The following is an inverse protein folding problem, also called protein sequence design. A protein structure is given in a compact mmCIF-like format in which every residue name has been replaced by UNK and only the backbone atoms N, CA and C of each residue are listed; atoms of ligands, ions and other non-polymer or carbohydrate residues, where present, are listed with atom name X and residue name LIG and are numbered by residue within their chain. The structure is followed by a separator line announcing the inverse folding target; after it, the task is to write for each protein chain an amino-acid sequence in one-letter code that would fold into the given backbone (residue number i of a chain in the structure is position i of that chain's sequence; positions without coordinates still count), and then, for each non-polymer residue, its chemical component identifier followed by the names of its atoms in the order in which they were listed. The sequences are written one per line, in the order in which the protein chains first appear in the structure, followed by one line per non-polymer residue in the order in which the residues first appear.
data_IF_058264315489
#
_entry.id   IF_058264315489
#
_cell.length_a   1.000
_cell.length_b   1.000
_cell.length_c   1.000
_cell.angle_alpha   90.00
_cell.angle_beta   90.00
_cell.angle_gamma   90.00
#
_symmetry.space_group_name_H-M   'P 1'
#
loop_
_entity.id
_entity.type
_entity.pdbx_description
1 polymer ?
#
# COMPACT_ATOMS: atom_id res chain seq x y z
N UNK A 1 -9.63 -29.88 44.54
CA UNK A 1 -9.27 -30.07 42.93
C UNK A 1 -10.02 -28.68 42.05
N UNK A 2 -10.75 -28.02 43.20
CA UNK A 2 -11.37 -26.50 42.24
C UNK A 2 -10.39 -25.39 41.65
N UNK A 3 -9.62 -25.06 42.81
CA UNK A 3 -8.10 -24.30 42.45
C UNK A 3 -7.08 -24.82 40.93
N UNK A 4 -7.24 -25.75 40.99
CA UNK A 4 -6.18 -26.54 39.80
C UNK A 4 -7.17 -26.32 38.45
N UNK A 5 -8.04 -26.54 38.67
CA UNK A 5 -9.25 -26.50 37.47
C UNK A 5 -9.02 -24.61 37.13
N UNK A 6 -9.29 -23.95 37.96
CA UNK A 6 -9.26 -22.13 37.80
C UNK A 6 -8.06 -22.29 37.26
N UNK A 7 -7.15 -22.28 37.86
CA UNK A 7 -5.44 -22.03 37.13
C UNK A 7 -5.30 -22.17 35.38
N UNK A 8 -5.70 -23.75 35.51
CA UNK A 8 -5.51 -24.07 34.34
C UNK A 8 -6.50 -22.97 33.16
N UNK A 9 -7.87 -22.74 33.20
CA UNK A 9 -8.68 -21.96 32.60
C UNK A 9 -7.61 -20.87 32.53
N UNK A 10 -7.19 -20.02 33.60
CA UNK A 10 -6.28 -19.18 33.78
C UNK A 10 -5.49 -18.63 32.70
N UNK A 11 -4.46 -19.93 32.96
CA UNK A 11 -3.54 -20.26 31.79
C UNK A 11 -3.94 -20.27 30.36
N UNK A 12 -4.89 -20.60 29.87
CA UNK A 12 -5.41 -20.98 28.49
C UNK A 12 -5.65 -19.91 28.00
N UNK A 13 -6.56 -19.09 28.90
CA UNK A 13 -6.97 -17.58 28.22
C UNK A 13 -6.02 -16.37 28.03
N UNK A 14 -4.63 -16.68 29.18
CA UNK A 14 -3.51 -15.66 28.98
C UNK A 14 -2.58 -16.59 27.51
N UNK A 15 -2.59 -17.50 27.62
CA UNK A 15 -2.47 -17.95 26.20
C UNK A 15 -2.71 -17.75 24.88
N UNK A 16 -4.63 -17.43 25.17
CA UNK A 16 -5.20 -17.18 23.97
C UNK A 16 -5.09 -15.65 23.73
N UNK A 17 -4.72 -15.09 24.78
CA UNK A 17 -4.67 -13.50 24.69
C UNK A 17 -3.46 -13.29 23.82
N UNK A 18 -2.15 -13.92 24.55
CA UNK A 18 -0.75 -13.86 23.93
C UNK A 18 -0.67 -14.43 22.42
N UNK A 19 -1.28 -15.18 22.09
CA UNK A 19 -1.38 -15.56 20.60
C UNK A 19 -2.45 -14.46 19.35
N UNK A 20 -3.27 -14.10 20.23
CA UNK A 20 -4.45 -12.85 19.66
C UNK A 20 -3.39 -11.71 19.09
N UNK A 21 -2.87 -11.34 20.00
CA UNK A 21 -2.08 -9.84 20.74
C UNK A 21 -1.17 -10.13 19.54
N UNK A 22 0.09 -11.52 19.07
CA UNK A 22 0.78 -11.34 17.97
C UNK A 22 0.44 -11.67 16.90
N UNK A 23 -0.66 -12.18 16.18
CA UNK A 23 -1.43 -12.28 14.96
C UNK A 23 -1.76 -10.95 14.78
N UNK A 24 -2.31 -10.04 15.59
CA UNK A 24 -2.56 -8.90 15.27
C UNK A 24 -1.32 -7.87 15.22
N UNK A 25 -0.48 -8.28 16.10
CA UNK A 25 1.29 -7.22 15.56
C UNK A 25 1.36 -7.53 14.34
N UNK A 26 2.06 -8.94 14.15
CA UNK A 26 2.05 -9.53 12.72
C UNK A 26 1.15 -8.65 11.32
N UNK A 27 -0.34 -8.76 11.33
CA UNK A 27 -0.74 -8.70 10.69
C UNK A 27 -0.77 -7.11 10.49
N UNK A 28 -1.29 -6.35 11.47
CA UNK A 28 -0.84 -4.79 11.13
C UNK A 28 0.19 -3.60 11.67
N UNK A 29 0.92 -4.32 12.06
CA UNK A 29 2.05 -3.46 12.95
C UNK A 29 3.54 -3.51 12.01
N UNK A 30 3.63 -4.82 10.99
CA UNK A 30 4.75 -4.91 10.16
C UNK A 30 4.39 -3.88 8.95
N UNK A 31 5.33 -2.94 8.95
CA UNK A 31 5.63 -2.43 7.48
C UNK A 31 5.38 -3.42 6.19
N UNK A 32 5.44 -3.44 5.24
CA UNK A 32 4.83 -4.37 4.09
C UNK A 32 5.35 -3.64 2.93
N UNK A 33 5.76 -4.32 1.98
CA UNK A 33 6.57 -3.46 0.80
C UNK A 33 5.65 -3.92 -0.15
N UNK A 34 4.14 -3.79 -0.54
CA UNK A 34 3.46 -4.59 -1.48
C UNK A 34 3.73 -4.13 -3.32
N UNK A 35 4.81 -3.37 -3.20
CA UNK A 35 4.76 -2.68 -4.51
C UNK A 35 6.57 -3.45 -4.79
N UNK A 36 7.52 -3.93 -4.17
CA UNK A 36 8.63 -4.27 -3.89
C UNK A 36 8.98 -5.51 -4.56
N UNK A 37 8.25 -6.24 -5.82
CA UNK A 37 8.60 -7.35 -6.55
C UNK A 37 7.91 -6.69 -8.17
N UNK A 38 7.28 -5.18 -8.25
CA UNK A 38 7.44 -5.18 -9.50
C UNK A 38 8.25 -5.40 -10.50
N UNK A 39 7.88 -5.97 -11.89
CA UNK A 39 9.06 -6.01 -13.06
C UNK A 39 8.97 -5.34 -13.79
N UNK A 40 10.15 -4.16 -13.58
CA UNK A 40 9.72 -2.92 -14.53
C UNK A 40 10.15 -3.14 -16.23
N UNK A 41 10.15 -4.48 -16.60
CA UNK A 41 10.44 -4.86 -17.72
C UNK A 41 8.77 -5.59 -18.51
N UNK A 42 7.86 -5.69 -17.43
CA UNK A 42 6.92 -6.16 -17.85
C UNK A 42 6.22 -5.46 -17.77
N UNK A 43 5.99 -3.92 -17.53
CA UNK A 43 5.56 -2.60 -17.75
C UNK A 43 5.06 -1.93 -19.26
N UNK A 44 3.71 -2.19 -19.50
CA UNK A 44 3.70 -1.46 -21.22
C UNK A 44 3.34 -0.16 -20.75
N UNK A 45 3.06 0.50 -20.40
CA UNK A 45 2.57 2.12 -19.56
C UNK A 45 1.81 2.29 -18.14
N UNK A 46 2.33 3.56 -17.33
CA UNK A 46 1.62 3.66 -16.35
C UNK A 46 0.80 5.09 -16.28
N UNK A 47 -0.37 5.21 -16.25
CA UNK A 47 -1.21 5.87 -16.25
C UNK A 47 -1.11 6.82 -15.35
N UNK A 48 -1.56 7.98 -14.52
CA UNK A 48 -1.88 9.23 -13.69
C UNK A 48 -2.57 9.62 -13.87
N UNK A 49 -3.40 9.95 -12.71
CA UNK A 49 -4.69 10.84 -12.94
C UNK A 49 -4.78 11.87 -11.84
N UNK A 50 -4.86 12.97 -12.41
CA UNK A 50 -5.50 14.05 -10.60
C UNK A 50 -6.39 14.65 -11.19
N UNK A 51 -7.06 15.32 -10.24
CA UNK A 51 -8.34 16.14 -10.72
C UNK A 51 -8.25 17.20 -11.96
N UNK A 52 -7.15 17.31 -12.30
CA UNK A 52 -6.77 18.51 -13.19
C UNK A 52 -6.11 17.64 -14.63
N UNK A 53 -5.66 16.84 -14.92
CA UNK A 53 -4.64 15.97 -15.47
C UNK A 53 -4.07 14.88 -15.29
N UNK A 54 -4.73 13.91 -16.52
CA UNK A 54 -4.13 13.16 -17.10
C UNK A 54 -3.05 12.73 -17.78
N UNK A 55 -1.98 11.60 -17.38
CA UNK A 55 -0.70 11.68 -18.29
C UNK A 55 0.07 10.04 -18.30
N UNK A 56 0.29 9.57 -19.32
CA UNK A 56 0.37 8.52 -19.91
C UNK A 56 2.19 8.32 -19.75
N UNK A 57 2.83 7.69 -18.71
CA UNK A 57 4.38 7.37 -19.35
C UNK A 57 4.59 5.82 -19.86
N UNK A 58 4.99 6.04 -21.17
CA UNK A 58 5.74 4.59 -21.95
C UNK A 58 7.23 4.56 -21.78
N UNK A 59 7.65 5.64 -21.71
CA UNK A 59 9.79 5.00 -21.73
C UNK A 59 9.79 4.73 -20.43
N UNK A 60 10.79 3.74 -20.48
CA UNK A 60 11.31 2.99 -19.61
C UNK A 60 11.89 3.10 -19.01
N UNK A 61 13.35 4.56 -19.37
CA UNK A 61 13.95 4.95 -17.91
C UNK A 61 12.93 5.83 -16.68
N UNK A 62 11.70 6.56 -17.57
CA UNK A 62 10.78 7.08 -16.31
C UNK A 62 9.93 5.94 -15.73
N UNK A 63 9.42 4.79 -16.29
CA UNK A 63 9.07 4.16 -15.56
C UNK A 63 9.81 3.62 -14.64
N UNK A 64 10.74 3.11 -14.86
CA UNK A 64 12.08 2.65 -13.82
C UNK A 64 11.67 3.58 -12.52
N UNK A 65 12.02 4.54 -13.03
CA UNK A 65 12.16 5.83 -11.53
C UNK A 65 10.62 6.19 -10.90
N UNK A 66 9.36 5.82 -11.67
CA UNK A 66 8.57 5.67 -10.95
C UNK A 66 8.28 4.68 -10.00
N UNK A 67 8.43 3.55 -10.79
CA UNK A 67 8.44 1.98 -9.41
C UNK A 67 8.89 2.08 -8.55
N UNK A 68 10.46 3.08 -9.26
CA UNK A 68 11.56 3.02 -7.92
C UNK A 68 10.94 3.99 -6.33
N UNK A 69 10.45 4.74 -6.65
CA UNK A 69 9.69 5.69 -6.00
C UNK A 69 8.55 5.29 -5.25
N UNK A 70 7.68 4.64 -6.01
CA UNK A 70 6.82 3.79 -5.32
C UNK A 70 6.94 2.58 -4.56
N UNK A 71 8.41 1.98 -4.88
CA UNK A 71 8.88 0.51 -4.16
C UNK A 71 9.13 1.29 -2.45
N UNK A 72 10.05 2.57 -2.53
CA UNK A 72 10.37 3.26 -0.86
C UNK A 72 9.22 3.23 -0.27
N UNK A 73 7.88 3.25 -0.56
CA UNK A 73 7.05 3.56 0.56
C UNK A 73 7.10 2.56 1.67
N UNK A 74 7.10 3.45 2.38
CA UNK A 74 6.67 2.74 3.44
C UNK A 74 5.37 2.37 4.33
N UNK A 75 4.57 0.95 3.78
CA UNK A 75 3.48 0.93 4.25
C UNK A 75 2.78 -0.18 5.24
N UNK A 76 2.10 0.45 5.65
CA UNK A 76 1.29 -0.46 6.84
C UNK A 76 -0.11 -0.79 6.59
N UNK A 77 -0.27 -1.90 6.56
CA UNK A 77 -1.77 -2.60 6.56
C UNK A 77 -3.04 -2.16 7.38
N UNK A 78 -4.02 -1.69 7.19
CA UNK A 78 -5.34 -1.31 7.59
C UNK A 78 -6.19 -1.74 7.06
N UNK A 79 -7.73 -1.77 8.66
CA UNK A 79 -8.71 -1.93 7.94
C UNK A 79 -9.27 -1.20 7.04
N UNK A 80 -9.90 -1.74 6.15
CA UNK A 80 -10.54 -0.84 4.83
C UNK A 80 -11.63 0.28 5.42
N UNK A 81 -11.41 1.47 4.96
CA UNK A 81 -11.81 2.16 5.44
C UNK A 81 -12.47 3.24 4.43
N UNK A 82 -13.65 3.63 3.75
CA UNK A 82 -14.51 4.04 3.00
C UNK A 82 -13.91 5.94 3.28
N UNK A 83 -12.88 5.93 2.52
CA UNK A 83 -12.74 7.73 2.69
C UNK A 83 -13.26 7.87 0.89
N UNK A 84 -13.79 9.09 1.14
CA UNK A 84 -14.32 9.81 0.02
C UNK A 84 -13.42 11.01 -0.96
N UNK A 85 -13.55 10.20 -1.79
CA UNK A 85 -12.14 10.93 -3.09
C UNK A 85 -10.49 10.66 -2.75
N UNK A 86 -10.18 10.91 -4.15
CA UNK A 86 -8.93 10.87 -4.23
C UNK A 86 -8.26 11.76 -3.98
N UNK A 87 -6.77 11.97 -4.33
CA UNK A 87 -6.30 13.01 -4.57
C UNK A 87 -5.20 12.60 -6.03
N UNK A 88 -4.64 10.75 -5.92
CA UNK A 88 -4.30 10.91 -7.52
C UNK A 88 -4.45 9.46 -7.50
N UNK A 89 -4.73 8.96 -8.67
CA UNK A 89 -4.54 7.51 -9.05
C UNK A 89 -3.69 7.45 -9.78
N UNK A 90 -3.14 6.08 -9.86
CA UNK A 90 -1.93 5.39 -10.70
C UNK A 90 -2.02 4.16 -11.41
N UNK A 91 -2.37 4.00 -12.62
CA UNK A 91 -2.71 2.35 -12.97
C UNK A 91 -1.37 2.24 -13.55
N UNK A 92 -0.97 1.11 -13.64
CA UNK A 92 0.70 0.60 -13.77
C UNK A 92 -0.25 -0.97 -14.82
N UNK A 93 -0.22 -0.62 -15.82
CA UNK A 93 -0.72 -1.32 -16.94
C UNK A 93 0.60 -2.16 -17.49
N UNK A 94 0.56 -3.52 -17.28
CA UNK A 94 1.19 -4.58 -18.22
C UNK A 94 1.18 -5.36 -19.16
N UNK A 95 2.44 -5.86 -19.91
CA UNK A 95 2.23 -6.20 -21.41
C UNK A 95 1.11 -7.32 -21.38
N UNK A 96 1.05 -8.10 -20.13
CA UNK A 96 -0.14 -9.17 -20.40
C UNK A 96 -1.41 -8.84 -20.28
N UNK A 97 -2.03 -7.36 -20.02
CA UNK A 97 -3.23 -6.48 -19.98
C UNK A 97 -3.45 -6.33 -18.27
N UNK A 98 -2.38 -7.42 -17.15
CA UNK A 98 -3.16 -6.82 -16.11
C UNK A 98 -2.79 -5.57 -15.50
N UNK A 99 -3.66 -4.74 -14.87
CA UNK A 99 -3.41 -3.79 -14.03
C UNK A 99 -3.20 -4.01 -12.84
N UNK A 100 -1.72 -3.01 -12.02
CA UNK A 100 -2.22 -2.44 -10.66
C UNK A 100 -2.76 -1.19 -10.54
N UNK A 101 -3.58 -0.88 -9.59
CA UNK A 101 -4.08 0.33 -9.68
C UNK A 101 -3.53 0.57 -8.02
N UNK A 102 -2.95 2.07 -8.18
CA UNK A 102 -2.80 2.84 -6.91
C UNK A 102 -3.42 4.09 -6.81
N UNK A 103 -4.50 4.27 -5.66
CA UNK A 103 -5.25 5.74 -4.85
C UNK A 103 -4.43 6.16 -4.28
N UNK A 104 -4.27 6.99 -3.99
CA UNK A 104 -3.90 7.86 -3.13
C UNK A 104 -4.77 8.67 -2.44
N UNK A 105 -5.19 8.53 -0.87
CA UNK A 105 -6.85 9.12 -0.33
C UNK A 105 -6.24 10.03 0.74
N UNK A 106 -6.71 11.40 0.66
CA UNK A 106 -6.22 12.13 1.50
C UNK A 106 -4.28 12.40 1.63
N UNK A 107 -4.20 12.33 3.13
CA UNK A 107 -2.42 12.61 3.64
C UNK A 107 -1.78 11.38 3.97
N UNK A 108 -2.70 10.44 4.16
CA UNK A 108 -1.72 9.53 4.63
C UNK A 108 -2.53 7.68 4.34
N UNK A 109 -3.39 7.84 3.43
CA UNK A 109 -4.05 6.06 2.91
C UNK A 109 -3.48 6.25 1.88
N UNK A 110 -3.47 4.83 1.17
CA UNK A 110 -2.61 4.35 0.36
C UNK A 110 -3.84 2.97 -0.44
N UNK A 111 -4.39 2.90 -1.25
CA UNK A 111 -5.01 1.62 -1.79
C UNK A 111 -4.42 0.77 -2.96
N UNK A 112 -3.68 -0.10 -2.99
CA UNK A 112 -3.32 -0.75 -3.89
C UNK A 112 -4.40 -2.01 -4.12
N UNK A 113 -4.81 -2.48 -5.55
CA UNK A 113 -5.67 -3.25 -6.03
C UNK A 113 -6.49 -3.48 -4.59
N UNK A 114 -7.49 -2.42 -4.44
CA UNK A 114 -8.43 -2.55 -3.46
C UNK A 114 -8.52 -2.96 -1.73
N UNK A 115 -6.83 -3.76 -1.37
CA UNK A 115 -6.77 -2.98 0.04
C UNK A 115 -6.00 -1.92 0.17
N UNK A 116 -6.10 -1.54 1.42
CA UNK A 116 -5.84 -0.55 2.33
C UNK A 116 -4.97 -0.39 3.08
N UNK A 117 -3.81 0.47 2.99
CA UNK A 117 -2.34 0.94 3.89
C UNK A 117 -2.64 2.31 4.32
N UNK A 118 -1.35 2.75 5.46
CA UNK A 118 -1.56 3.97 5.64
C UNK A 118 0.08 3.79 5.67
N UNK A 119 0.59 5.10 4.81
CA UNK A 119 1.98 5.38 4.58
C UNK A 119 2.09 6.34 6.14
N UNK A 120 3.74 5.95 6.27
CA UNK A 120 4.23 6.57 7.61
C UNK A 120 4.65 8.16 7.20
N UNK A 121 4.26 8.52 6.12
CA UNK A 121 4.19 10.23 6.01
C UNK A 121 3.57 10.41 4.76
N UNK A 122 2.86 11.65 4.46
CA UNK A 122 2.84 11.68 3.16
C UNK A 122 3.46 11.97 1.89
N UNK A 123 2.95 11.23 1.10
CA UNK A 123 3.59 10.42 -0.09
C UNK A 123 2.90 11.60 -1.27
N UNK A 124 1.89 12.17 -1.09
CA UNK A 124 1.53 13.12 -1.96
C UNK A 124 2.14 14.28 -2.74
N UNK A 125 2.74 14.87 -2.10
CA UNK A 125 3.63 15.88 -2.79
C UNK A 125 4.70 15.38 -3.35
N UNK A 126 5.36 14.07 -2.82
CA UNK A 126 6.32 13.47 -3.54
C UNK A 126 6.28 13.29 -5.04
N UNK A 127 4.75 12.59 -5.37
CA UNK A 127 4.75 11.44 -6.34
C UNK A 127 4.11 12.60 -7.61
N UNK A 128 3.30 13.94 -6.63
CA UNK A 128 3.43 15.03 -7.59
C UNK A 128 4.30 16.06 -8.35
N UNK A 129 5.20 15.96 -7.22
CA UNK A 129 6.69 16.80 -8.00
C UNK A 129 7.21 15.43 -8.77
N UNK A 130 7.17 14.43 -8.76
CA UNK A 130 7.82 13.37 -10.11
C UNK A 130 7.06 13.63 -11.32
N UNK A 131 5.73 13.15 -11.19
CA UNK A 131 4.94 13.54 -12.53
C UNK A 131 5.12 14.93 -12.76
N UNK A 132 5.08 15.66 -12.33
CA UNK A 132 5.26 17.17 -12.60
C UNK A 132 6.78 16.95 -13.41
N UNK A 133 7.92 16.79 -12.68
CA UNK A 133 9.29 16.84 -13.84
C UNK A 133 9.24 15.95 -15.03
N UNK A 134 8.27 14.69 -14.95
CA UNK A 134 8.20 13.68 -16.13
C UNK A 134 7.39 14.24 -17.18
N UNK A 135 6.11 15.09 -16.86
CA UNK A 135 5.43 16.14 -17.71
C UNK A 135 6.46 16.79 -18.76
N UNK A 136 7.67 17.40 -18.33
CA UNK A 136 8.26 17.67 -19.06
C UNK A 136 9.07 17.89 -20.16
#
# INVERSE_FOLDING_TARGET
MMHKKFTMILVIVLLLIAVSGISIYMYFGKSIEPLQNINTAEIKEIYFSDPATNYIVSDDADIELIIKQLCKMKLHRRMNKDVDGFAFLIDIVYKNDETTTISLEGSDMIKIDGDCYLSDHNYCDEIKELFDRLKQ
#
